data_IF_644699599005
#
_entry.id   IF_644699599005
#
_cell.length_a   1.000
_cell.length_b   1.000
_cell.length_c   1.000
_cell.angle_alpha   90.00
_cell.angle_beta   90.00
_cell.angle_gamma   90.00
#
_symmetry.space_group_name_H-M   'P 1'
#
loop_
_entity.id
_entity.type
_entity.pdbx_description
1 polymer ?
#
# COMPACT_ATOMS: atom_id res chain seq x y z
N UNK A 1 2.72 -20.69 -19.26
CA UNK A 1 2.16 -21.14 -17.60
C UNK A 1 1.86 -22.19 -18.26
N UNK A 2 1.12 -23.40 -17.40
CA UNK A 2 0.39 -24.60 -17.23
C UNK A 2 -0.82 -24.43 -18.08
N UNK A 3 -1.42 -25.11 -18.71
CA UNK A 3 -3.04 -24.76 -19.42
C UNK A 3 -4.06 -25.10 -17.99
N UNK A 4 -3.30 -26.12 -16.87
CA UNK A 4 -4.02 -25.71 -15.53
C UNK A 4 -4.66 -24.42 -14.55
N UNK A 5 -2.74 -24.01 -14.65
CA UNK A 5 -2.82 -22.32 -14.65
C UNK A 5 -3.74 -21.56 -14.70
N UNK A 6 -3.49 -21.14 -16.51
CA UNK A 6 -4.47 -20.65 -17.15
C UNK A 6 -5.94 -20.69 -16.52
N UNK A 7 -6.35 -21.97 -16.66
CA UNK A 7 -8.30 -22.04 -16.65
C UNK A 7 -8.38 -21.80 -15.30
N UNK A 8 -7.27 -22.18 -14.28
CA UNK A 8 -7.53 -21.26 -12.64
C UNK A 8 -7.61 -19.89 -12.74
N UNK A 9 -7.15 -19.10 -13.40
CA UNK A 9 -6.49 -17.67 -13.44
C UNK A 9 -8.45 -17.24 -14.49
N UNK A 10 -8.40 -17.98 -15.52
CA UNK A 10 -9.86 -17.67 -16.18
C UNK A 10 -11.30 -17.52 -15.14
N UNK A 11 -11.11 -17.97 -14.29
CA UNK A 11 -12.20 -17.76 -13.19
C UNK A 11 -11.67 -16.58 -12.56
N UNK A 12 -11.26 -16.02 -12.24
CA UNK A 12 -10.53 -14.58 -11.71
C UNK A 12 -11.23 -13.23 -12.29
N UNK A 13 -12.30 -12.34 -12.01
CA UNK A 13 -12.50 -10.88 -12.56
C UNK A 13 -11.52 -10.14 -11.98
N UNK A 14 -10.45 -10.20 -12.93
CA UNK A 14 -9.75 -9.23 -12.89
C UNK A 14 -9.59 -7.85 -13.19
N UNK A 15 -11.30 -7.35 -14.01
CA UNK A 15 -11.91 -6.04 -14.08
C UNK A 15 -12.01 -5.74 -12.78
N UNK A 16 -12.76 -6.35 -11.99
CA UNK A 16 -13.37 -5.76 -10.77
C UNK A 16 -12.42 -5.79 -9.75
N UNK A 17 -11.43 -6.67 -9.46
CA UNK A 17 -10.06 -6.58 -9.00
C UNK A 17 -9.27 -5.11 -9.33
N UNK A 18 -8.80 -4.96 -10.29
CA UNK A 18 -8.19 -3.48 -11.15
C UNK A 18 -9.38 -2.56 -10.40
N UNK A 19 -10.52 -2.62 -10.99
CA UNK A 19 -11.37 -1.17 -10.45
C UNK A 19 -11.60 -1.41 -9.13
N UNK A 20 -11.49 -1.87 -8.04
CA UNK A 20 -11.43 -2.37 -6.90
C UNK A 20 -9.56 -1.47 -6.04
N UNK A 21 -9.29 -1.88 -6.64
CA UNK A 21 -7.32 -1.38 -6.13
C UNK A 21 -7.60 -0.08 -6.65
N UNK A 22 -7.95 0.66 -7.43
CA UNK A 22 -7.83 1.87 -8.01
C UNK A 22 -9.06 2.56 -7.46
N UNK A 23 -10.17 2.18 -6.92
CA UNK A 23 -11.17 3.23 -6.57
C UNK A 23 -10.11 3.62 -4.91
N UNK A 24 -9.85 2.19 -4.13
CA UNK A 24 -9.33 2.48 -2.90
C UNK A 24 -7.83 2.98 -2.96
N UNK A 25 -7.49 3.10 -3.65
CA UNK A 25 -6.26 3.79 -3.86
C UNK A 25 -5.84 5.44 -3.80
N UNK A 26 -7.33 5.52 -5.04
CA UNK A 26 -7.78 7.07 -5.50
C UNK A 26 -8.37 7.96 -4.34
N UNK A 27 -8.95 6.98 -3.43
CA UNK A 27 -9.79 7.56 -1.94
C UNK A 27 -8.82 7.79 -1.16
N UNK A 28 -7.78 7.02 -1.03
CA UNK A 28 -6.43 7.27 -0.02
C UNK A 28 -5.82 8.61 -0.72
N UNK A 29 -5.35 8.60 -1.67
CA UNK A 29 -4.46 9.51 -2.59
C UNK A 29 -5.28 10.73 -2.13
N UNK A 30 -6.58 10.82 -2.82
CA UNK A 30 -7.08 12.50 -2.46
C UNK A 30 -7.20 13.03 -1.04
N UNK A 31 -7.03 12.11 -0.01
CA UNK A 31 -6.92 12.08 1.66
C UNK A 31 -5.46 12.24 2.78
N UNK A 32 -4.29 12.17 1.68
CA UNK A 32 -3.06 11.85 2.19
C UNK A 32 -2.55 12.27 1.23
N UNK A 33 -2.22 12.79 0.25
CA UNK A 33 -1.07 12.97 -1.05
C UNK A 33 -0.82 14.65 -0.11
N UNK A 34 -1.70 15.51 0.61
CA UNK A 34 -0.69 16.56 1.07
C UNK A 34 0.42 16.25 2.00
N UNK A 35 -0.03 15.22 2.64
CA UNK A 35 0.80 14.59 3.88
C UNK A 35 1.45 13.71 3.74
N UNK A 36 1.72 13.24 2.31
CA UNK A 36 2.56 12.28 1.87
C UNK A 36 3.56 12.67 0.94
N UNK A 37 4.75 12.22 1.68
CA UNK A 37 6.50 12.41 1.28
C UNK A 37 6.92 12.02 0.41
N UNK A 38 6.26 11.11 -0.56
CA UNK A 38 6.57 11.15 -2.02
C UNK A 38 5.33 11.52 -2.92
N UNK A 39 5.57 12.58 -3.81
CA UNK A 39 4.82 12.55 -5.05
C UNK A 39 4.36 11.66 -5.66
N UNK A 40 3.63 11.09 -5.68
CA UNK A 40 3.01 10.12 -6.46
C UNK A 40 2.20 10.09 -7.75
N UNK A 41 2.80 9.84 -9.50
CA UNK A 41 1.64 10.29 -10.24
C UNK A 41 0.87 8.91 -10.55
N UNK A 42 0.11 8.77 -10.11
CA UNK A 42 -1.01 8.01 -10.33
C UNK A 42 -2.28 8.32 -11.71
N UNK A 43 -1.95 7.81 -12.95
CA UNK A 43 -2.48 7.88 -14.08
C UNK A 43 -3.60 6.43 -14.20
N UNK A 44 -4.98 6.85 -15.18
CA UNK A 44 -5.93 5.41 -15.77
C UNK A 44 -5.57 4.31 -16.04
N UNK A 45 -3.83 4.60 -16.28
CA UNK A 45 -3.58 2.61 -16.81
C UNK A 45 -2.96 2.14 -15.34
N UNK A 46 -2.30 2.60 -14.50
CA UNK A 46 -1.93 1.99 -12.85
C UNK A 46 -2.80 1.66 -12.15
N UNK A 47 -2.52 0.16 -11.99
CA UNK A 47 -2.92 -0.56 -10.82
C UNK A 47 -2.13 -1.00 -9.75
N UNK A 48 -2.04 -0.31 -8.61
CA UNK A 48 -1.86 -0.26 -7.54
C UNK A 48 -1.69 -1.27 -6.92
N UNK A 49 -0.02 -1.77 -6.18
CA UNK A 49 -0.45 -3.51 -5.21
C UNK A 49 -0.73 -3.05 -3.79
N UNK A 50 -0.48 -1.46 -3.17
CA UNK A 50 -0.53 -0.93 -2.21
C UNK A 50 -0.26 0.53 -2.56
N UNK A 51 -1.09 1.52 -1.32
CA UNK A 51 -1.18 2.68 -1.07
C UNK A 51 0.19 3.16 -0.50
N UNK A 52 1.62 3.46 -0.79
CA UNK A 52 2.97 3.92 -0.23
C UNK A 52 3.10 5.23 0.49
N UNK A 53 2.15 5.11 1.59
CA UNK A 53 2.26 6.52 2.68
C UNK A 53 3.93 6.43 2.95
N UNK A 54 4.75 7.36 2.78
CA UNK A 54 6.23 8.19 3.06
C UNK A 54 6.09 9.24 4.18
N UNK A 55 6.04 8.88 5.81
CA UNK A 55 6.10 9.92 7.04
C UNK A 55 6.98 9.82 7.70
N UNK A 56 7.62 11.03 8.46
CA UNK A 56 8.67 10.52 9.11
C UNK A 56 8.15 10.55 10.77
N UNK A 57 6.31 9.88 11.14
CA UNK A 57 5.42 9.48 12.23
C UNK A 57 5.66 7.95 11.83
N UNK A 58 6.91 7.61 12.79
CA UNK A 58 7.04 6.27 13.56
C UNK A 58 5.83 5.78 13.60
N UNK A 59 5.28 6.37 14.56
CA UNK A 59 4.11 5.73 15.69
C UNK A 59 2.83 5.15 15.08
N UNK A 60 2.59 5.48 13.65
CA UNK A 60 1.44 5.29 12.60
C UNK A 60 1.33 3.76 12.35
N UNK A 61 2.86 3.08 12.05
CA UNK A 61 2.77 1.72 12.19
C UNK A 61 1.93 1.21 13.16
N UNK A 62 2.27 1.73 14.42
CA UNK A 62 2.09 0.95 15.58
C UNK A 62 0.48 0.88 16.19
N UNK A 63 0.33 2.29 15.37
CA UNK A 63 -1.09 2.56 15.91
C UNK A 63 -2.26 1.77 15.08
N UNK A 64 -1.66 1.25 13.76
CA UNK A 64 -2.63 0.72 12.30
C UNK A 64 -2.52 -0.74 12.79
N UNK A 65 -1.54 -1.44 13.53
CA UNK A 65 -1.51 -2.71 14.35
C UNK A 65 -2.16 -3.21 14.93
N UNK A 66 -1.98 -2.40 16.70
CA UNK A 66 -3.18 -2.27 17.24
C UNK A 66 -4.64 -2.26 16.83
N UNK A 67 -4.89 -1.48 15.44
CA UNK A 67 -6.71 -1.21 14.98
C UNK A 67 -6.67 -3.07 14.16
N UNK A 68 -5.59 -3.57 14.13
CA UNK A 68 -5.68 -5.15 13.22
C UNK A 68 -5.69 -4.54 11.81
N UNK A 69 -4.32 -3.09 11.27
CA UNK A 69 -4.88 -3.08 9.50
C UNK A 69 -2.99 -3.63 10.09
N UNK A 70 -3.19 -4.68 9.28
CA UNK A 70 -1.76 -4.78 8.98
C UNK A 70 -0.75 -4.45 7.59
N UNK A 71 0.01 -3.59 8.00
CA UNK A 71 0.72 -3.26 6.78
C UNK A 71 1.85 -3.78 6.37
N UNK A 72 2.58 -4.00 5.25
CA UNK A 72 3.87 -4.73 4.86
C UNK A 72 5.18 -4.37 5.16
N UNK A 73 5.88 -5.16 5.19
CA UNK A 73 7.45 -4.43 5.46
C UNK A 73 8.39 -4.50 4.18
N UNK A 74 8.40 -4.43 3.23
CA UNK A 74 9.24 -4.42 2.22
C UNK A 74 10.84 -4.60 2.67
N UNK A 75 11.50 -5.20 2.47
CA UNK A 75 13.33 -5.59 2.33
C UNK A 75 13.65 -5.22 3.50
N UNK A 76 13.08 -5.74 4.83
CA UNK A 76 13.40 -5.42 6.16
C UNK A 76 15.56 -5.84 6.36
N UNK A 77 15.60 -6.69 5.36
CA UNK A 77 16.97 -7.34 5.49
C UNK A 77 17.79 -5.82 5.29
N UNK A 78 17.27 -4.84 4.54
CA UNK A 78 18.27 -3.45 4.39
C UNK A 78 18.55 -2.80 5.50
N UNK A 79 17.71 -2.97 6.76
CA UNK A 79 17.69 -1.85 8.10
C UNK A 79 19.28 -3.04 8.65
N UNK A 80 19.64 -4.05 8.39
CA UNK A 80 20.52 -4.72 8.37
C UNK A 80 22.13 -4.31 7.57
N UNK A 81 21.43 -4.65 6.44
CA UNK A 81 22.88 -4.04 5.33
C UNK A 81 23.26 -3.27 5.30
N UNK A 82 22.47 -1.95 5.35
CA UNK A 82 23.00 -0.40 5.30
C UNK A 82 22.85 0.18 6.43
N UNK A 83 24.10 1.03 6.42
CA UNK A 83 23.72 1.70 7.65
C UNK A 83 22.52 3.09 7.53
N UNK A 84 22.34 3.81 8.19
CA UNK A 84 21.12 5.04 8.54
C UNK A 84 21.32 6.48 7.32
N UNK A 85 22.53 6.19 6.99
CA UNK A 85 22.92 7.46 6.08
C UNK A 85 22.37 7.17 4.31
N UNK A 86 21.86 5.87 3.91
CA UNK A 86 21.50 5.55 3.15
C UNK A 86 20.40 5.61 2.35
N UNK A 87 19.48 6.39 1.58
CA UNK A 87 18.10 6.42 1.07
C UNK A 87 17.40 5.09 1.40
N UNK A 88 18.10 4.17 0.74
CA UNK A 88 17.20 2.87 0.89
C UNK A 88 17.00 2.36 2.76
N UNK A 89 17.50 2.78 3.59
CA UNK A 89 17.68 2.39 4.98
C UNK A 89 16.15 3.13 5.18
N UNK A 90 16.27 4.46 4.84
CA UNK A 90 15.26 5.70 5.60
C UNK A 90 14.15 4.79 5.03
N UNK A 91 14.03 5.23 3.68
CA UNK A 91 12.80 4.91 2.98
C UNK A 91 12.32 3.13 3.70
N UNK A 92 12.84 2.37 3.68
CA UNK A 92 12.51 1.00 4.82
C UNK A 92 11.33 1.58 5.76
N UNK A 93 11.91 2.26 6.59
CA UNK A 93 12.15 2.48 7.72
C UNK A 93 10.21 3.83 7.59
N UNK A 94 9.97 4.72 6.64
CA UNK A 94 9.37 5.75 6.49
C UNK A 94 8.45 5.43 5.20
N UNK A 95 8.38 4.57 4.57
CA UNK A 95 7.01 3.75 4.02
C UNK A 95 6.13 2.89 4.65
N UNK A 96 4.82 3.09 4.99
CA UNK A 96 3.53 2.43 5.55
C UNK A 96 2.97 1.21 3.83
N UNK A 97 3.37 0.95 3.62
CA UNK A 97 2.56 0.02 2.53
C UNK A 97 1.28 -0.16 3.13
N UNK A 98 0.02 0.86 2.78
CA UNK A 98 -1.28 0.65 2.91
C UNK A 98 -2.26 -0.16 1.90
N UNK A 99 -2.31 -1.05 3.06
CA UNK A 99 -3.69 -2.00 2.02
C UNK A 99 -4.29 -1.17 1.00
N UNK A 100 -4.45 -1.97 0.53
CA UNK A 100 -6.12 -1.26 -1.26
C UNK A 100 -6.15 -2.13 -1.97
N UNK A 101 -6.02 -3.90 -1.40
CA UNK A 101 -6.24 -4.90 -2.14
C UNK A 101 -7.99 -4.99 -2.31
N UNK A 102 -8.12 -6.23 -3.50
CA UNK A 102 -9.63 -6.01 -3.73
C UNK A 102 -10.47 -6.95 -2.46
N UNK A 103 -10.25 -7.32 -1.45
CA UNK A 103 -10.67 -7.59 -0.51
C UNK A 103 -11.60 -6.59 0.24
N UNK A 104 -10.67 -5.01 0.15
CA UNK A 104 -11.20 -4.10 1.34
C UNK A 104 -12.04 -2.67 0.46
N UNK A 105 -12.42 -2.14 0.64
CA UNK A 105 -14.01 -1.21 0.59
C UNK A 105 -13.64 0.25 1.27
N UNK A 106 -14.41 0.69 0.30
CA UNK A 106 -14.04 2.49 0.70
C UNK A 106 -14.27 3.11 2.90
N UNK A 107 -15.29 2.07 2.96
CA UNK A 107 -15.61 2.14 4.82
C UNK A 107 -14.09 1.18 4.81
N UNK A 108 -12.91 0.48 4.90
CA UNK A 108 -12.21 0.40 5.14
C UNK A 108 -10.81 1.32 4.89
N UNK A 109 -11.14 2.20 3.85
CA UNK A 109 -10.09 3.24 3.64
C UNK A 109 -10.25 4.59 4.59
N UNK A 110 -11.73 4.74 4.66
CA UNK A 110 -11.95 5.48 6.03
C UNK A 110 -11.43 5.07 7.31
N UNK A 111 -11.56 3.63 7.73
CA UNK A 111 -10.86 3.07 8.96
C UNK A 111 -9.12 3.61 8.94
N UNK A 112 -8.96 3.63 7.86
CA UNK A 112 -7.33 3.46 7.64
C UNK A 112 -7.23 4.88 7.82
N UNK A 113 -7.84 6.23 7.77
CA UNK A 113 -7.62 7.70 7.54
C UNK A 113 -7.67 7.93 8.99
N UNK A 114 -8.32 7.31 10.06
CA UNK A 114 -8.57 7.86 11.49
C UNK A 114 -7.45 7.69 12.31
N UNK A 115 -6.38 6.87 11.70
CA UNK A 115 -5.13 6.24 12.44
C UNK A 115 -3.97 6.81 11.44
N UNK A 116 -4.01 7.65 10.34
CA UNK A 116 -2.85 7.88 9.60
C UNK A 116 -2.67 9.53 9.79
#
# INVERSE_FOLDING_TARGET
MSNLTEKILDGVDFNYIKQKRRENFSFLHENLKDKNLLNIDFDDDCVPMIYPLRTKEMEIRQKLIAEKIYCASYWPNVLTWCDNTKNAFRLTKEIIALPIDQRYSIEHMKKILEYV
#
